data_IF_475432706260
#
_entry.id   IF_475432706260
#
_cell.length_a   1.000
_cell.length_b   1.000
_cell.length_c   1.000
_cell.angle_alpha   90.00
_cell.angle_beta   90.00
_cell.angle_gamma   90.00
#
_symmetry.space_group_name_H-M   'P 1'
#
loop_
_entity.id
_entity.type
_entity.pdbx_description
1 polymer ?
#
# COMPACT_ATOMS: atom_id res chain seq x y z
N UNK A 1 -12.83 1.17 -25.48
CA UNK A 1 -12.72 1.54 -24.13
C UNK A 1 -13.18 2.58 -23.41
N UNK A 2 -13.97 2.33 -22.44
CA UNK A 2 -14.43 3.98 -21.48
C UNK A 2 -13.17 4.10 -20.83
N UNK A 3 -12.68 5.02 -20.82
CA UNK A 3 -11.76 5.61 -19.68
C UNK A 3 -12.16 5.45 -18.10
N UNK A 4 -10.88 5.23 -17.42
CA UNK A 4 -11.02 4.99 -16.19
C UNK A 4 -11.95 5.60 -15.03
N UNK A 5 -12.01 7.32 -15.74
CA UNK A 5 -12.52 8.34 -15.25
C UNK A 5 -13.81 8.23 -15.20
N UNK A 6 -14.30 7.51 -16.84
CA UNK A 6 -15.47 7.48 -17.45
C UNK A 6 -16.37 6.47 -16.41
N UNK A 7 -15.64 5.11 -15.64
CA UNK A 7 -16.13 4.30 -15.41
C UNK A 7 -15.84 4.64 -13.30
N UNK A 8 -14.97 5.53 -12.93
CA UNK A 8 -15.26 6.08 -11.80
C UNK A 8 -16.76 6.86 -11.95
N UNK A 9 -16.87 8.03 -12.99
CA UNK A 9 -18.10 8.57 -12.68
C UNK A 9 -19.87 7.68 -13.23
N UNK A 10 -19.43 6.33 -13.95
CA UNK A 10 -20.44 5.76 -13.76
C UNK A 10 -20.81 4.51 -12.39
N UNK A 11 -19.67 4.76 -11.94
CA UNK A 11 -19.40 4.13 -10.08
C UNK A 11 -20.08 4.75 -9.21
N UNK A 12 -19.67 6.28 -9.55
CA UNK A 12 -20.08 7.54 -8.67
C UNK A 12 -22.17 7.62 -8.78
N UNK A 13 -22.31 7.51 -9.88
CA UNK A 13 -23.87 7.46 -9.91
C UNK A 13 -24.73 6.09 -9.59
N UNK A 14 -23.99 4.94 -10.05
CA UNK A 14 -24.99 3.67 -10.42
C UNK A 14 -24.32 3.10 -9.05
N UNK A 15 -23.04 2.99 -8.64
CA UNK A 15 -22.59 2.22 -7.19
C UNK A 15 -21.99 0.85 -8.32
N UNK A 16 -21.79 0.10 -7.72
CA UNK A 16 -21.34 -1.58 -7.84
C UNK A 16 -21.83 -2.41 -6.61
N UNK A 17 -21.93 -3.48 -7.36
CA UNK A 17 -21.36 -4.54 -6.40
C UNK A 17 -20.38 -5.48 -6.34
N UNK A 18 -19.74 -5.59 -4.69
CA UNK A 18 -18.56 -5.93 -4.35
C UNK A 18 -19.04 -7.81 -4.02
N UNK A 19 -18.77 -8.57 -4.26
CA UNK A 19 -18.69 -9.95 -3.58
C UNK A 19 -17.80 -10.53 -2.96
N UNK A 20 -17.79 -10.38 -1.03
CA UNK A 20 -16.45 -10.90 -0.67
C UNK A 20 -15.63 -11.83 -0.20
N UNK A 21 -16.16 -13.21 -0.43
CA UNK A 21 -16.16 -14.28 -1.06
C UNK A 21 -15.61 -14.64 -2.34
N UNK A 22 -15.94 -14.25 -3.50
CA UNK A 22 -15.00 -13.58 -4.39
C UNK A 22 -13.77 -13.48 -4.61
N UNK A 23 -14.06 -12.20 -3.90
CA UNK A 23 -12.87 -11.47 -3.95
C UNK A 23 -11.48 -11.84 -3.19
N UNK A 24 -12.16 -12.16 -2.02
CA UNK A 24 -10.83 -12.70 -1.17
C UNK A 24 -10.54 -13.98 -1.31
N UNK A 25 -11.14 -14.73 -1.70
CA UNK A 25 -10.63 -16.49 -2.35
C UNK A 25 -9.73 -15.88 -3.99
N UNK A 26 -9.86 -14.71 -4.84
CA UNK A 26 -9.23 -14.56 -5.78
C UNK A 26 -7.84 -13.65 -4.83
N UNK A 27 -7.68 -12.97 -4.36
CA UNK A 27 -7.09 -12.29 -3.38
C UNK A 27 -5.79 -13.24 -2.88
N UNK A 28 -6.63 -14.43 -2.25
CA UNK A 28 -5.59 -15.67 -1.47
C UNK A 28 -5.30 -16.57 -2.51
N UNK A 29 -5.40 -16.93 -3.35
CA UNK A 29 -5.30 -17.52 -4.61
C UNK A 29 -3.61 -17.24 -4.69
N UNK A 30 -3.99 -15.43 -5.48
CA UNK A 30 -3.12 -14.83 -5.72
C UNK A 30 -1.58 -14.60 -4.90
N UNK A 31 -2.32 -14.59 -3.62
CA UNK A 31 -1.63 -14.34 -2.99
C UNK A 31 -0.33 -16.01 -2.84
N UNK A 32 -1.00 -16.92 -2.43
CA UNK A 32 -0.31 -17.97 -2.57
C UNK A 32 1.21 -17.96 -3.68
N UNK A 33 1.01 -17.29 -5.29
CA UNK A 33 1.62 -17.26 -6.00
C UNK A 33 3.00 -16.28 -6.20
N UNK A 34 2.55 -15.13 -5.12
CA UNK A 34 3.71 -14.62 -4.97
C UNK A 34 4.33 -14.27 -3.73
N UNK A 35 3.90 -14.98 -2.26
CA UNK A 35 4.15 -14.88 -0.77
C UNK A 35 5.22 -14.93 -0.50
N UNK A 36 5.84 -15.86 -1.29
CA UNK A 36 7.39 -16.69 -1.05
C UNK A 36 8.31 -15.86 -1.39
N UNK A 37 7.91 -15.00 -2.80
CA UNK A 37 8.86 -14.74 -3.74
C UNK A 37 9.00 -12.60 -3.02
N UNK A 38 7.52 -12.07 -3.01
CA UNK A 38 7.77 -11.23 -2.22
C UNK A 38 7.80 -10.87 -0.97
N UNK A 39 8.05 -11.90 -0.15
CA UNK A 39 8.34 -12.08 1.01
C UNK A 39 9.72 -12.37 1.50
N UNK A 40 10.48 -13.23 0.77
CA UNK A 40 12.17 -12.56 0.36
C UNK A 40 12.68 -11.53 0.18
N UNK A 41 11.88 -10.45 -0.66
CA UNK A 41 12.48 -9.41 -0.97
C UNK A 41 12.28 -8.46 0.05
N UNK A 42 10.81 -8.61 0.59
CA UNK A 42 10.78 -7.76 1.95
C UNK A 42 11.58 -8.22 3.11
N UNK A 43 11.85 -9.19 3.03
CA UNK A 43 12.91 -9.85 4.33
C UNK A 43 14.33 -9.28 4.30
N UNK A 44 14.74 -9.36 2.67
CA UNK A 44 16.22 -8.60 2.48
C UNK A 44 15.93 -6.84 2.64
N UNK A 45 15.38 -6.28 1.65
CA UNK A 45 14.78 -4.89 2.24
C UNK A 45 14.42 -4.85 3.65
N UNK A 46 14.01 -5.46 4.62
CA UNK A 46 14.18 -5.51 6.03
C UNK A 46 15.58 -5.45 6.61
N UNK A 47 17.00 -6.27 6.36
CA UNK A 47 17.98 -6.54 6.51
C UNK A 47 18.49 -5.56 6.37
N UNK A 48 18.19 -4.79 5.04
CA UNK A 48 19.11 -3.88 4.45
C UNK A 48 18.66 -2.20 5.36
N UNK A 49 17.55 -2.56 5.87
CA UNK A 49 16.87 -1.34 6.16
C UNK A 49 17.36 -1.57 8.01
N UNK A 50 17.61 -2.29 8.65
CA UNK A 50 18.09 -2.58 9.99
C UNK A 50 19.44 -1.95 10.17
N UNK A 51 20.48 -2.21 9.12
CA UNK A 51 21.78 -2.34 9.13
C UNK A 51 22.35 -0.45 8.39
N UNK A 52 21.35 -0.21 7.49
CA UNK A 52 21.17 1.43 7.28
C UNK A 52 20.83 2.19 7.98
N UNK A 53 19.58 1.64 9.26
CA UNK A 53 19.42 2.42 10.39
C UNK A 53 19.96 2.32 11.22
N UNK A 54 20.24 1.37 11.50
CA UNK A 54 21.71 0.85 12.90
C UNK A 54 22.68 2.28 12.33
N UNK A 55 23.51 1.85 11.46
CA UNK A 55 24.79 2.34 11.10
C UNK A 55 24.28 4.03 11.26
N UNK A 56 23.26 4.37 10.78
CA UNK A 56 22.97 5.79 10.83
C UNK A 56 22.89 5.90 12.28
N UNK A 57 21.99 5.41 13.21
CA UNK A 57 21.86 5.80 14.74
C UNK A 57 23.50 5.97 15.31
N UNK A 58 24.35 4.77 14.92
CA UNK A 58 25.51 5.10 15.80
C UNK A 58 26.35 5.81 15.23
N UNK A 59 26.24 6.10 13.73
CA UNK A 59 27.05 7.67 13.38
C UNK A 59 26.04 8.93 14.28
N UNK A 60 25.49 9.18 14.53
CA UNK A 60 24.75 10.04 14.90
C UNK A 60 24.92 9.99 16.52
N UNK A 61 25.16 9.11 17.12
CA UNK A 61 24.75 9.01 18.65
C UNK A 61 25.47 8.45 19.02
N UNK A 62 26.35 7.46 18.50
CA UNK A 62 27.62 6.68 18.90
C UNK A 62 26.75 5.22 19.65
N UNK A 63 27.93 4.39 19.50
CA UNK A 63 27.65 2.77 20.07
C UNK A 63 26.56 2.93 21.37
N UNK A 64 27.70 3.50 22.37
CA UNK A 64 27.12 3.87 23.73
C UNK A 64 25.46 4.29 24.17
N UNK A 65 24.80 4.48 23.00
CA UNK A 65 23.60 4.67 22.99
C UNK A 65 22.89 3.81 22.61
N UNK A 66 23.07 2.68 21.96
CA UNK A 66 22.84 1.59 21.30
C UNK A 66 21.98 0.45 22.11
N UNK A 67 21.77 0.91 23.62
CA UNK A 67 21.23 0.40 24.95
C UNK A 67 20.00 0.21 24.62
N UNK A 68 19.23 -0.71 25.30
CA UNK A 68 17.28 -0.96 25.83
C UNK A 68 17.47 0.15 26.51
N UNK A 69 18.07 0.29 27.48
CA UNK A 69 17.87 1.83 28.67
C UNK A 69 17.77 2.71 27.78
N UNK A 70 18.29 3.18 26.62
CA UNK A 70 18.13 4.60 25.58
C UNK A 70 16.70 4.45 24.94
N UNK A 71 16.77 3.02 24.29
CA UNK A 71 15.40 3.04 23.86
C UNK A 71 14.58 2.93 24.55
N UNK A 72 13.82 2.27 25.62
CA UNK A 72 13.29 3.16 26.85
C UNK A 72 12.52 4.43 26.92
N UNK A 73 13.82 5.14 27.55
CA UNK A 73 13.93 6.58 27.37
C UNK A 73 13.11 7.17 25.65
N UNK A 74 13.24 6.51 24.78
CA UNK A 74 12.68 7.41 23.56
C UNK A 74 11.50 7.19 23.29
N UNK A 75 10.95 5.79 24.29
CA UNK A 75 9.20 5.27 24.28
C UNK A 75 8.76 6.42 25.22
N UNK A 76 8.97 7.09 25.95
CA UNK A 76 8.81 7.46 27.35
C UNK A 76 9.02 9.26 26.96
N UNK A 77 9.90 9.47 25.87
CA UNK A 77 9.74 10.84 25.76
C UNK A 77 9.25 11.37 24.48
N UNK A 78 8.18 11.89 24.21
CA UNK A 78 7.61 11.88 22.92
C UNK A 78 8.16 13.01 23.00
N UNK A 79 8.69 13.34 21.13
CA UNK A 79 9.06 14.67 20.51
C UNK A 79 8.14 15.16 20.41
N UNK A 80 8.91 16.25 20.77
CA UNK A 80 7.49 17.65 20.74
C UNK A 80 8.55 18.98 20.10
N UNK A 81 7.70 20.14 19.75
CA UNK A 81 7.46 20.97 18.88
C UNK A 81 8.47 20.74 17.38
N UNK A 82 9.96 21.54 17.37
CA UNK A 82 10.43 21.52 16.03
C UNK A 82 10.81 20.08 15.24
N UNK A 83 11.22 19.27 16.80
CA UNK A 83 11.73 18.02 16.38
C UNK A 83 10.50 17.12 15.73
N UNK A 84 9.31 17.13 16.36
CA UNK A 84 8.18 16.27 16.11
C UNK A 84 7.96 16.71 14.49
N UNK A 85 7.93 17.85 14.27
CA UNK A 85 7.57 18.46 12.68
C UNK A 85 8.53 17.93 11.68
N UNK A 86 9.62 18.10 12.53
CA UNK A 86 11.16 17.47 11.26
C UNK A 86 11.20 16.36 10.85
N UNK A 87 11.09 15.20 12.04
CA UNK A 87 10.47 13.73 12.32
C UNK A 87 9.54 13.25 11.34
N UNK A 88 8.04 14.33 11.22
CA UNK A 88 6.85 14.05 10.16
C UNK A 88 7.51 14.46 8.94
N UNK A 89 8.16 15.47 8.82
CA UNK A 89 8.56 15.76 7.26
C UNK A 89 9.52 14.64 6.72
N UNK A 90 9.89 14.09 7.56
CA UNK A 90 11.37 13.20 6.99
C UNK A 90 11.03 11.93 6.70
N UNK A 91 9.64 11.45 7.69
CA UNK A 91 8.93 10.28 7.39
C UNK A 91 7.84 9.83 6.08
N UNK A 92 7.21 11.31 5.98
CA UNK A 92 6.56 11.32 5.04
C UNK A 92 7.03 11.63 3.50
N UNK A 93 8.52 11.95 3.23
CA UNK A 93 9.18 11.86 2.17
C UNK A 93 9.98 10.85 2.31
N UNK A 94 10.45 10.19 2.87
CA UNK A 94 10.56 8.79 3.00
C UNK A 94 9.55 7.79 2.36
N UNK A 95 8.14 7.96 2.54
CA UNK A 95 7.28 7.11 2.48
C UNK A 95 6.96 7.43 1.36
N UNK A 96 6.68 8.34 0.95
CA UNK A 96 6.88 8.83 -0.83
C UNK A 96 7.78 8.51 -1.81
N UNK A 97 9.06 8.15 -0.80
CA UNK A 97 9.95 7.63 -2.39
C UNK A 97 9.84 6.26 -2.56
N UNK A 98 9.19 5.74 -1.30
CA UNK A 98 8.71 3.97 -0.84
C UNK A 98 7.86 3.77 -1.81
N UNK A 99 7.19 4.95 -2.10
CA UNK A 99 5.51 4.01 -3.19
C UNK A 99 5.69 3.82 -4.37
N UNK A 100 6.61 3.94 -5.74
CA UNK A 100 6.81 3.07 -6.10
C UNK A 100 7.33 1.62 -5.89
N UNK A 101 8.00 1.51 -5.01
CA UNK A 101 8.01 0.33 -4.53
C UNK A 101 6.88 -0.69 -3.88
N UNK A 102 5.89 -0.12 -3.00
CA UNK A 102 4.40 -0.39 -2.79
C UNK A 102 3.62 -1.20 -4.09
N UNK A 103 4.12 -0.31 -5.51
CA UNK A 103 2.99 0.02 -6.39
C UNK A 103 3.96 -1.37 -7.16
N UNK A 104 5.12 -1.47 -7.01
CA UNK A 104 5.87 -2.50 -7.47
C UNK A 104 5.46 -4.14 -7.12
N UNK A 105 4.63 -4.42 -5.45
CA UNK A 105 4.41 -5.41 -4.77
C UNK A 105 2.94 -5.91 -5.85
N UNK A 106 1.97 -4.25 -5.89
CA UNK A 106 0.79 -4.57 -6.90
C UNK A 106 1.11 -5.23 -8.01
N UNK A 107 1.95 -4.63 -9.00
CA UNK A 107 2.43 -5.36 -10.24
C UNK A 107 2.97 -6.81 -10.30
N UNK A 108 3.25 -7.12 -8.90
CA UNK A 108 3.59 -8.70 -8.83
C UNK A 108 2.22 -9.53 -8.74
N UNK A 109 1.46 -9.21 -8.09
CA UNK A 109 0.36 -9.62 -7.70
C UNK A 109 -0.51 -9.39 -9.56
N UNK A 110 -0.61 -8.46 -10.32
CA UNK A 110 -1.17 -8.44 -11.83
C UNK A 110 -0.54 -9.55 -12.66
N UNK A 111 0.86 -9.61 -12.55
CA UNK A 111 1.49 -10.56 -13.56
C UNK A 111 1.52 -12.25 -13.10
N UNK A 112 1.19 -12.66 -11.46
CA UNK A 112 0.86 -13.82 -10.72
C UNK A 112 -0.66 -13.79 -11.50
N UNK A 113 -1.81 -13.10 -11.68
CA UNK A 113 -3.25 -13.22 -12.02
C UNK A 113 -3.12 -13.63 -13.23
N UNK A 114 -2.17 -12.97 -14.16
CA UNK A 114 -1.93 -13.06 -15.58
C UNK A 114 -1.08 -14.41 -16.13
N UNK A 115 -0.82 -15.51 -15.36
CA UNK A 115 0.31 -16.31 -15.22
C UNK A 115 1.51 -15.48 -15.98
N UNK A 116 2.26 -14.45 -15.74
CA UNK A 116 3.24 -13.93 -16.48
C UNK A 116 4.06 -13.98 -15.52
N UNK A 117 5.38 -14.01 -15.50
CA UNK A 117 6.76 -14.38 -15.02
C UNK A 117 7.06 -12.75 -14.54
N UNK A 118 7.23 -12.78 -13.12
CA UNK A 118 7.90 -11.63 -12.61
C UNK A 118 9.08 -12.06 -11.91
N UNK A 119 9.89 -10.83 -11.36
CA UNK A 119 11.45 -10.83 -10.73
C UNK A 119 11.13 -9.83 -9.71
N UNK A 120 12.98 -9.66 -9.63
CA UNK A 120 13.09 -8.24 -8.65
C UNK A 120 13.38 -7.15 -9.87
N UNK A 121 13.04 -6.96 -10.68
CA UNK A 121 12.85 -5.82 -11.34
C UNK A 121 11.96 -5.71 -11.54
N UNK A 122 10.73 -6.40 -11.55
CA UNK A 122 9.51 -5.73 -11.47
C UNK A 122 9.01 -4.79 -10.14
N UNK A 123 9.33 -5.35 -9.06
CA UNK A 123 8.80 -4.32 -8.14
C UNK A 123 9.66 -2.65 -8.45
N UNK A 124 10.84 -2.76 -9.03
CA UNK A 124 11.41 -1.13 -9.08
C UNK A 124 10.65 -0.71 -10.95
N UNK A 125 10.06 -1.75 -11.37
CA UNK A 125 9.75 -0.84 -12.62
C UNK A 125 8.79 0.10 -12.40
N UNK A 126 8.58 0.52 -11.31
CA UNK A 126 7.62 2.16 -10.90
C UNK A 126 9.04 3.20 -10.97
N UNK A 127 10.14 2.91 -10.20
CA UNK A 127 10.72 4.05 -10.44
C UNK A 127 11.68 5.16 -11.54
N UNK A 128 11.32 3.78 -12.62
CA UNK A 128 11.83 4.35 -14.03
C UNK A 128 10.63 4.77 -15.24
N UNK A 129 9.46 4.67 -14.23
CA UNK A 129 8.32 4.83 -15.41
C UNK A 129 7.26 6.70 -15.13
N UNK A 130 6.80 6.50 -16.08
CA UNK A 130 5.78 7.63 -15.81
C UNK A 130 5.01 8.02 -14.47
N UNK A 131 4.49 6.59 -14.37
CA UNK A 131 3.82 6.83 -12.52
C UNK A 131 4.45 7.03 -11.42
N UNK A 132 6.10 7.28 -11.63
CA UNK A 132 6.76 7.85 -10.21
C UNK A 132 6.18 8.66 -9.53
N UNK A 133 5.83 9.72 -11.08
CA UNK A 133 5.68 11.03 -10.10
C UNK A 133 4.16 11.02 -9.75
N UNK A 134 3.28 10.79 -10.45
CA UNK A 134 1.89 10.52 -9.53
C UNK A 134 1.84 9.58 -8.07
N UNK A 135 2.55 8.76 -7.95
CA UNK A 135 3.00 7.57 -6.91
C UNK A 135 3.50 8.46 -5.61
N UNK A 136 4.56 9.29 -6.11
CA UNK A 136 5.24 9.62 -5.01
C UNK A 136 4.36 11.22 -4.43
N UNK A 137 3.94 11.82 -5.75
CA UNK A 137 2.91 13.53 -4.76
C UNK A 137 1.37 12.83 -4.19
N UNK A 138 1.01 11.51 -5.03
CA UNK A 138 -0.25 11.19 -4.07
C UNK A 138 0.14 10.73 -2.50
N UNK A 139 1.30 10.17 -2.42
CA UNK A 139 1.62 9.52 -0.95
C UNK A 139 2.14 10.71 -0.60
N UNK A 140 2.70 11.43 -0.76
CA UNK A 140 3.23 12.78 -0.44
C UNK A 140 2.31 13.46 -0.26
N UNK A 141 0.71 13.62 -0.48
CA UNK A 141 -0.36 14.33 -0.14
C UNK A 141 -0.78 13.92 1.19
N UNK A 142 -1.13 12.66 0.61
CA UNK A 142 -1.82 11.70 2.14
C UNK A 142 -1.11 11.76 3.16
N UNK A 143 -0.01 11.56 3.22
CA UNK A 143 0.86 11.15 4.09
C UNK A 143 1.24 12.93 5.10
N UNK A 144 1.51 14.07 4.20
CA UNK A 144 1.21 15.51 4.80
C UNK A 144 0.29 15.49 5.75
N UNK A 145 -1.11 15.17 4.52
CA UNK A 145 -2.38 15.71 5.11
C UNK A 145 -2.47 14.62 6.85
N UNK A 146 -1.88 13.57 6.74
CA UNK A 146 -1.91 12.39 8.13
C UNK A 146 -1.26 12.79 9.16
N UNK A 147 0.10 14.06 8.71
CA UNK A 147 1.13 14.36 9.77
C UNK A 147 0.91 15.41 10.39
N UNK A 148 0.46 16.20 9.93
CA UNK A 148 -0.21 17.47 9.88
C UNK A 148 -1.61 17.03 10.99
N UNK A 149 -2.32 16.57 10.75
CA UNK A 149 -3.60 16.12 11.58
C UNK A 149 -3.09 15.76 12.86
N UNK A 150 -1.99 14.08 12.84
CA UNK A 150 -1.17 13.91 13.79
C UNK A 150 -0.13 14.61 14.68
N UNK A 151 0.13 15.66 14.24
CA UNK A 151 0.90 16.65 15.08
C UNK A 151 -0.01 17.42 15.93
N UNK A 152 -0.75 18.31 15.16
CA UNK A 152 -2.49 18.98 15.65
C UNK A 152 -2.58 18.47 16.84
N UNK A 153 -3.14 17.22 16.64
CA UNK A 153 -4.16 16.01 17.81
C UNK A 153 -2.53 15.95 18.78
N UNK A 154 -1.35 15.71 18.56
CA UNK A 154 -0.55 15.28 19.57
C UNK A 154 -0.54 16.82 20.70
N UNK A 155 -0.39 17.74 19.86
CA UNK A 155 -0.40 18.97 20.88
C UNK A 155 -1.69 19.43 21.60
N UNK A 156 -2.64 18.73 21.15
CA UNK A 156 -4.05 19.18 21.87
C UNK A 156 -4.29 17.28 23.09
N UNK A 157 -3.03 16.37 23.18
CA UNK A 157 -2.80 15.81 23.56
C UNK A 157 -4.29 14.57 23.88
N UNK A 158 -4.89 14.21 22.54
CA UNK A 158 -5.70 13.25 22.48
C UNK A 158 -5.72 12.66 21.17
N UNK A 159 -4.54 11.55 21.23
CA UNK A 159 -3.97 10.72 20.42
C UNK A 159 -5.19 9.30 20.01
N UNK A 160 -5.97 9.34 20.69
CA UNK A 160 -6.84 8.26 19.81
C UNK A 160 -8.02 8.72 19.20
N UNK A 161 -8.29 10.16 18.97
CA UNK A 161 -8.75 10.92 17.84
C UNK A 161 -7.60 10.90 16.40
N UNK A 162 -6.43 11.30 16.87
CA UNK A 162 -5.47 11.08 15.80
C UNK A 162 -5.41 9.82 15.08
N UNK A 163 -5.42 8.76 15.79
CA UNK A 163 -5.63 7.28 14.93
C UNK A 163 -6.87 6.95 14.32
N UNK A 164 -8.44 7.53 14.92
CA UNK A 164 -8.96 7.06 13.75
C UNK A 164 -9.20 8.17 12.70
N UNK A 165 -8.68 9.27 12.73
CA UNK A 165 -8.73 9.81 12.09
C UNK A 165 -7.64 9.55 10.66
N UNK A 166 -6.72 9.32 10.82
CA UNK A 166 -5.61 8.57 10.32
C UNK A 166 -6.14 7.44 9.58
N UNK A 167 -6.86 6.46 10.59
CA UNK A 167 -7.27 5.16 9.68
C UNK A 167 -8.55 5.64 8.83
N UNK A 168 -9.55 6.68 9.22
CA UNK A 168 -10.01 7.16 7.76
C UNK A 168 -9.49 7.56 6.36
N UNK A 169 -8.64 8.22 6.65
CA UNK A 169 -7.46 9.09 5.64
C UNK A 169 -6.81 7.74 4.33
N UNK A 170 -6.79 6.70 5.77
CA UNK A 170 -5.95 5.46 4.99
C UNK A 170 -6.92 4.48 4.07
N UNK A 171 -7.81 4.32 4.94
CA UNK A 171 -9.01 3.77 4.24
C UNK A 171 -9.55 4.47 3.09
N UNK A 172 -10.06 5.33 2.86
CA UNK A 172 -10.26 6.27 1.49
C UNK A 172 -9.44 5.98 0.43
N UNK A 173 -8.53 6.67 1.21
CA UNK A 173 -7.07 6.46 0.25
C UNK A 173 -6.33 5.30 -0.63
N UNK A 174 -6.71 3.96 0.41
CA UNK A 174 -6.59 2.71 0.03
C UNK A 174 -6.33 2.29 -1.40
N UNK A 175 -6.88 2.31 -2.40
CA UNK A 175 -7.42 2.26 -3.84
C UNK A 175 -6.27 3.36 -4.65
N UNK A 176 -5.92 4.11 -4.21
CA UNK A 176 -4.97 5.65 -4.78
C UNK A 176 -3.88 4.74 -5.97
N UNK A 177 -2.95 4.12 -5.23
CA UNK A 177 -1.88 3.14 -5.88
C UNK A 177 -2.39 2.21 -7.15
N UNK A 178 -3.26 1.41 -6.71
CA UNK A 178 -3.96 1.06 -8.44
C UNK A 178 -4.55 1.66 -9.46
N UNK A 179 -5.47 2.70 -8.64
CA UNK A 179 -6.02 3.62 -9.44
C UNK A 179 -4.43 4.70 -10.21
N UNK A 180 -3.24 4.71 -9.43
CA UNK A 180 -2.41 5.13 -10.49
C UNK A 180 -2.14 3.94 -11.95
N UNK A 181 -1.66 2.97 -10.90
CA UNK A 181 -0.87 1.93 -11.79
C UNK A 181 -1.74 0.92 -13.04
N UNK A 182 -2.39 1.08 -12.23
CA UNK A 182 -3.57 0.57 -13.67
C UNK A 182 -4.79 1.06 -14.20
N UNK A 183 -5.20 2.13 -13.67
CA UNK A 183 -6.03 3.14 -13.92
C UNK A 183 -5.20 4.54 -14.56
N UNK A 184 -3.81 4.33 -15.33
CA UNK A 184 -2.97 5.71 -15.61
C UNK A 184 -3.61 6.87 -14.78
N UNK A 185 -4.21 7.03 -13.86
CA UNK A 185 -4.85 8.41 -13.41
C UNK A 185 -3.37 9.28 -12.18
N UNK A 186 -3.80 10.53 -12.88
CA UNK A 186 -2.86 11.43 -11.66
C UNK A 186 -2.98 11.27 -10.09
N UNK A 187 -2.31 11.73 -9.59
CA UNK A 187 -2.27 11.97 -8.15
C UNK A 187 -3.26 12.26 -7.48
N UNK A 188 -3.99 13.60 -8.41
CA UNK A 188 -5.24 13.86 -7.42
C UNK A 188 -6.46 13.32 -7.62
N UNK A 189 -6.64 12.96 -8.93
CA UNK A 189 -7.79 11.89 -9.43
C UNK A 189 -7.75 10.69 -9.12
N UNK A 190 -6.71 10.54 -8.59
CA UNK A 190 -6.94 8.53 -8.01
C UNK A 190 -6.87 9.25 -6.41
N UNK A 191 -6.53 10.25 -5.98
CA UNK A 191 -6.81 10.34 -4.97
C UNK A 191 -8.31 10.02 -4.59
N UNK A 192 -8.99 11.51 -5.14
CA UNK A 192 -10.12 11.30 -5.29
C UNK A 192 -11.09 10.11 -5.36
N UNK A 193 -11.20 9.54 -6.81
CA UNK A 193 -11.63 8.38 -7.45
C UNK A 193 -11.24 6.98 -5.96
N UNK A 194 -10.32 7.19 -5.30
CA UNK A 194 -10.32 5.95 -4.06
C UNK A 194 -11.40 6.43 -2.96
N UNK A 195 -11.48 7.40 -2.94
CA UNK A 195 -12.48 8.22 -1.81
C UNK A 195 -13.93 7.81 -2.09
N UNK A 196 -14.29 8.09 -3.60
CA UNK A 196 -15.54 7.88 -4.27
C UNK A 196 -15.78 6.39 -4.16
N UNK A 197 -15.02 5.26 -5.18
CA UNK A 197 -15.06 3.99 -4.98
C UNK A 197 -15.08 3.20 -3.29
N UNK A 198 -14.37 3.41 -2.82
CA UNK A 198 -14.28 3.20 -1.46
C UNK A 198 -15.64 3.19 -0.53
N UNK A 199 -15.97 4.58 -1.20
CA UNK A 199 -17.54 5.37 -0.49
C UNK A 199 -18.86 4.35 -0.93
N UNK A 200 -18.84 3.59 -1.67
CA UNK A 200 -19.60 2.76 -2.17
C UNK A 200 -19.74 1.61 -1.90
N UNK A 201 -18.94 1.13 -1.49
CA UNK A 201 -18.56 -0.35 -0.59
C UNK A 201 -18.28 -0.58 0.96
N UNK A 202 -18.44 0.50 1.54
CA UNK A 202 -16.89 1.01 2.40
C UNK A 202 -17.23 -0.55 3.34
N UNK A 203 -18.35 -1.60 3.82
CA UNK A 203 -18.52 -2.59 4.59
C UNK A 203 -17.70 -3.32 3.67
N UNK A 204 -17.67 -3.94 2.94
CA UNK A 204 -17.30 -4.78 1.79
C UNK A 204 -15.55 -4.75 2.10
N UNK A 205 -15.38 -3.40 1.85
CA UNK A 205 -13.66 -3.43 1.36
C UNK A 205 -13.38 -3.15 3.06
N UNK A 206 -13.89 -2.76 3.93
CA UNK A 206 -13.46 -2.87 5.29
C UNK A 206 -13.05 -4.19 5.71
N UNK A 207 -14.02 -4.99 5.61
CA UNK A 207 -14.04 -6.29 6.15
C UNK A 207 -12.98 -7.40 5.47
N UNK A 208 -12.68 -7.13 3.86
CA UNK A 208 -11.75 -7.41 3.50
C UNK A 208 -10.12 -6.93 3.88
N UNK A 209 -10.20 -6.19 4.17
CA UNK A 209 -9.13 -5.56 4.94
C UNK A 209 -8.58 -5.58 6.37
N UNK A 210 -9.69 -5.81 6.94
CA UNK A 210 -9.84 -6.34 8.50
C UNK A 210 -9.02 -7.94 8.37
N UNK A 211 -9.64 -8.80 7.49
CA UNK A 211 -9.56 -9.99 7.33
C UNK A 211 -7.82 -10.41 7.02
N UNK A 212 -7.52 -9.31 5.83
CA UNK A 212 -6.10 -9.38 5.36
C UNK A 212 -5.05 -8.96 6.04
N UNK A 213 -5.45 -7.88 7.13
CA UNK A 213 -5.03 -7.32 8.20
C UNK A 213 -4.36 -8.45 9.21
N UNK A 214 -5.32 -9.34 9.53
CA UNK A 214 -5.59 -10.23 10.68
C UNK A 214 -4.98 -11.29 10.10
N UNK A 215 -5.11 -11.96 8.55
CA UNK A 215 -3.79 -12.94 8.20
C UNK A 215 -2.43 -12.44 8.38
N UNK A 216 -1.83 -11.38 7.90
CA UNK A 216 -0.84 -10.63 8.30
C UNK A 216 -0.45 -10.92 9.43
N UNK A 217 -0.79 -10.40 10.61
CA UNK A 217 -0.39 -10.87 11.83
C UNK A 217 0.30 -12.16 12.29
N UNK A 218 -1.01 -13.34 11.70
CA UNK A 218 -0.31 -14.97 11.88
C UNK A 218 0.82 -15.39 11.43
N UNK A 219 1.78 -14.55 10.67
CA UNK A 219 3.30 -14.54 10.73
C UNK A 219 3.95 -14.30 11.97
N UNK A 220 3.06 -13.66 12.86
CA UNK A 220 4.34 -13.34 13.89
C UNK A 220 4.18 -14.74 14.74
N UNK A 221 3.47 -15.76 14.76
CA UNK A 221 3.54 -17.18 15.21
C UNK A 221 4.98 -17.93 14.83
N UNK A 222 5.77 -16.99 13.44
CA UNK A 222 6.41 -17.60 13.08
C UNK A 222 7.67 -16.93 13.51
N UNK A 223 7.91 -16.47 14.59
CA UNK A 223 8.98 -15.63 15.15
C UNK A 223 9.53 -14.41 14.48
N UNK A 224 8.11 -13.56 14.21
CA UNK A 224 8.36 -12.29 13.51
C UNK A 224 8.62 -12.16 12.08
N UNK A 225 9.62 -13.07 11.47
CA UNK A 225 9.74 -13.58 10.21
C UNK A 225 8.54 -13.96 9.30
N UNK A 226 7.76 -14.56 9.99
CA UNK A 226 6.93 -15.12 9.19
C UNK A 226 5.72 -13.86 8.64
N UNK A 227 5.93 -12.40 9.37
CA UNK A 227 5.34 -11.86 8.90
C UNK A 227 5.60 -10.95 7.78
N UNK A 228 6.81 -11.15 7.29
CA UNK A 228 7.06 -10.73 6.26
C UNK A 228 6.71 -11.81 4.74
N UNK A 229 6.32 -12.69 5.06
CA UNK A 229 5.63 -13.88 4.24
C UNK A 229 3.88 -13.46 4.65
N UNK A 230 3.66 -12.87 5.19
CA UNK A 230 1.97 -13.24 5.01
C UNK A 230 1.65 -11.49 4.81
N UNK A 231 2.53 -10.13 4.93
CA UNK A 231 2.16 -9.07 4.38
C UNK A 231 1.43 -8.83 2.66
N UNK A 232 2.59 -9.91 1.76
CA UNK A 232 1.89 -9.89 0.74
C UNK A 232 0.31 -10.23 0.41
N UNK A 233 -0.20 -10.82 1.78
CA UNK A 233 -1.63 -10.84 1.30
C UNK A 233 -2.54 -9.66 1.04
N UNK A 234 -1.75 -8.65 1.86
CA UNK A 234 -2.68 -7.14 2.18
C UNK A 234 -2.24 -6.16 0.02
N UNK A 235 -1.46 -6.54 -0.36
CA UNK A 235 -1.38 -6.38 -1.69
C UNK A 235 -2.18 -7.22 -2.58
N UNK A 236 -2.41 -8.26 -2.52
CA UNK A 236 -2.90 -8.98 -3.05
C UNK A 236 -4.30 -8.54 -3.29
N UNK A 237 -4.94 -8.62 -1.98
CA UNK A 237 -6.22 -8.16 -0.96
C UNK A 237 -6.58 -6.65 -1.98
N UNK A 238 -5.59 -5.64 -2.41
CA UNK A 238 -5.60 -4.78 -2.73
C UNK A 238 -5.88 -4.62 -4.31
N UNK A 239 -5.13 -5.42 -4.82
CA UNK A 239 -5.42 -5.71 -6.61
C UNK A 239 -6.67 -6.45 -6.62
N UNK A 240 -6.93 -7.31 -6.13
CA UNK A 240 -8.09 -8.23 -6.37
C UNK A 240 -9.54 -7.14 -6.20
N UNK A 241 -8.95 -6.39 -4.88
CA UNK A 241 -10.37 -5.60 -5.05
C UNK A 241 -10.56 -4.35 -6.26
N UNK A 242 -9.05 -4.15 -7.10
CA UNK A 242 -9.13 -3.55 -7.70
C UNK A 242 -9.36 -3.84 -9.19
N UNK A 243 -9.22 -5.29 -9.48
CA UNK A 243 -9.46 -6.24 -10.42
C UNK A 243 -11.02 -6.50 -10.58
N UNK A 244 -11.84 -6.81 -9.88
CA UNK A 244 -13.43 -7.29 -9.39
C UNK A 244 -13.86 -6.10 -9.43
N UNK A 245 -13.16 -4.54 -9.31
CA UNK A 245 -14.32 -3.24 -9.54
C UNK A 245 -14.34 -2.62 -11.01
N UNK A 246 -12.94 -2.88 -11.64
CA UNK A 246 -12.35 -3.01 -13.23
C UNK A 246 -12.48 -3.68 -14.25
N UNK A 247 -13.07 -5.08 -13.79
CA UNK A 247 -13.16 -5.84 -14.81
C UNK A 247 -11.97 -5.95 -15.17
N UNK A 248 -10.71 -5.83 -15.06
CA UNK A 248 -9.35 -6.20 -15.96
C UNK A 248 -8.91 -7.73 -16.35
N UNK A 249 -9.97 -8.29 -16.08
CA UNK A 249 -9.80 -9.68 -16.30
C UNK A 249 -10.38 -9.93 -17.47
N UNK A 250 -11.42 -9.66 -17.69
CA UNK A 250 -12.45 -9.66 -18.74
C UNK A 250 -11.66 -8.76 -20.32
N UNK A 251 -11.27 -8.11 -19.88
CA UNK A 251 -10.90 -7.73 -21.24
C UNK A 251 -9.53 -8.37 -21.81
N UNK A 252 -8.84 -9.02 -21.16
CA UNK A 252 -7.15 -10.06 -21.84
C UNK A 252 -7.84 -10.93 -22.33
N UNK A 253 -9.10 -11.67 -21.80
CA UNK A 253 -9.76 -12.73 -22.39
C UNK A 253 -10.18 -12.95 -23.74
N UNK A 254 -10.74 -11.15 -23.80
CA UNK A 254 -11.52 -10.50 -25.43
C UNK A 254 -10.36 -10.73 -26.33
N UNK A 255 -9.25 -9.78 -25.80
CA UNK A 255 -8.36 -9.82 -27.04
C UNK A 255 -7.36 -10.54 -27.59
N UNK A 256 -7.15 -11.55 -26.46
CA UNK A 256 -6.85 -12.67 -26.91
C UNK A 256 -7.40 -13.80 -27.72
N UNK A 257 -8.67 -13.90 -27.63
CA UNK A 257 -9.69 -14.97 -28.89
C UNK A 257 -9.40 -14.11 -30.58
N UNK A 258 -9.69 -12.67 -29.98
CA UNK A 258 -9.33 -11.93 -31.47
C UNK A 258 -8.13 -12.15 -32.20
N UNK A 259 -7.08 -12.48 -31.44
CA UNK A 259 -5.35 -11.99 -32.35
C UNK A 259 -5.47 -13.91 -33.06
N UNK A 260 -5.78 -14.77 -32.72
CA UNK A 260 -6.04 -16.18 -33.26
C UNK A 260 -6.22 -16.54 -34.27
N UNK A 261 -7.40 -15.38 -35.22
CA UNK A 261 -8.30 -16.02 -36.48
C UNK A 261 -7.66 -15.34 -37.57
N UNK A 262 -6.08 -14.95 -37.67
CA UNK A 262 -5.39 -14.29 -38.50
C UNK A 262 -3.47 -14.81 -38.44
N UNK A 263 -3.31 -16.45 -38.62
CA UNK A 263 -2.78 -16.68 -39.14
C UNK A 263 -3.01 -18.32 -40.05
#
# INVERSE_FOLDING_TARGET
MKSTLDQIEDIRKNGYSLDFSNVFNHAFENYKKIALYAGLILLVFAIIAVFLGGGVFVALYGVEHFTEEYFKSLQNEQPAGMVLIIYTLVITFVAALLSPFTAGFLKMADCADKDKEFNVSTIFSYYNSRHFSPLFISTLLISLTGGVISVAFSYLGIPVIDAFITLIITFFTSLTIPLIIFGDLNAIDAIKSSAIVVSKQPLVIALLFIVSGLASTVGLIGCCIGVVFTIPITYSVKYAIYSAIFNINDEDSIDSIGQSDFE
#
